data_IF_182512152146
#
_entry.id   IF_182512152146
#
_cell.length_a   1.000
_cell.length_b   1.000
_cell.length_c   1.000
_cell.angle_alpha   90.00
_cell.angle_beta   90.00
_cell.angle_gamma   90.00
#
_symmetry.space_group_name_H-M   'P 1'
#
loop_
_entity.id
_entity.type
_entity.pdbx_description
1 polymer ?
#
# COMPACT_ATOMS: atom_id res chain seq x y z
N UNK A 1 -2.63 12.47 31.83
CA UNK A 1 -2.13 11.36 31.50
C UNK A 1 -1.99 10.75 30.31
N UNK A 2 -1.08 11.77 30.04
CA UNK A 2 0.55 10.71 29.20
C UNK A 2 -0.36 10.19 27.98
N UNK A 3 0.14 11.10 27.01
CA UNK A 3 0.34 11.36 25.44
C UNK A 3 1.55 10.01 25.32
N UNK A 4 1.48 8.80 24.90
CA UNK A 4 1.96 8.50 24.33
C UNK A 4 2.25 8.29 22.69
N UNK A 5 2.86 9.42 22.27
CA UNK A 5 2.71 9.59 20.57
C UNK A 5 4.44 9.42 20.86
N UNK A 6 5.13 7.88 20.81
CA UNK A 6 6.39 7.71 20.37
C UNK A 6 6.49 8.31 18.95
N UNK A 7 6.84 9.51 18.81
CA UNK A 7 7.71 9.54 17.36
C UNK A 7 9.24 8.48 17.27
N UNK A 8 8.73 7.60 16.40
CA UNK A 8 10.41 6.68 16.12
C UNK A 8 11.20 7.62 15.01
N UNK A 9 11.73 8.29 16.17
CA UNK A 9 13.15 8.61 15.56
C UNK A 9 13.77 7.81 14.44
N UNK A 10 14.11 7.69 13.54
CA UNK A 10 14.59 6.80 12.39
C UNK A 10 15.97 7.85 12.52
N UNK A 11 16.59 7.69 13.79
CA UNK A 11 18.28 7.90 13.39
C UNK A 11 18.67 6.55 13.36
N UNK A 12 18.75 6.12 12.48
CA UNK A 12 19.59 4.47 11.73
C UNK A 12 20.61 5.07 10.76
N UNK A 13 21.20 5.48 10.97
CA UNK A 13 22.48 5.76 9.70
C UNK A 13 23.94 5.62 10.39
N UNK A 14 24.03 5.97 11.45
CA UNK A 14 25.32 5.70 12.02
C UNK A 14 25.82 4.77 13.18
N UNK A 15 25.62 3.94 12.78
CA UNK A 15 26.01 2.25 13.26
C UNK A 15 26.39 1.16 12.21
N UNK A 16 26.26 1.41 11.17
CA UNK A 16 27.07 0.62 10.47
C UNK A 16 28.81 0.79 9.80
N UNK A 17 28.79 2.22 10.16
CA UNK A 17 29.78 2.74 9.25
C UNK A 17 31.11 2.78 10.02
N UNK A 18 31.77 2.81 11.81
CA UNK A 18 32.63 3.13 11.96
C UNK A 18 33.91 2.08 11.16
N UNK A 19 33.24 1.05 10.78
CA UNK A 19 34.64 0.05 9.92
C UNK A 19 35.52 0.02 8.74
N UNK A 20 34.30 0.84 7.73
CA UNK A 20 33.99 0.91 6.39
C UNK A 20 35.01 2.60 6.52
N UNK A 21 35.12 3.46 7.17
CA UNK A 21 35.24 4.77 6.91
C UNK A 21 36.69 4.62 7.03
N UNK A 22 37.44 3.88 7.60
CA UNK A 22 39.14 3.18 7.66
C UNK A 22 39.76 3.69 6.53
N UNK A 23 39.52 2.89 5.26
CA UNK A 23 39.89 2.79 4.27
C UNK A 23 39.11 2.78 3.35
N UNK A 24 38.43 3.80 2.87
CA UNK A 24 37.86 4.58 1.73
C UNK A 24 38.69 5.83 1.02
N UNK A 25 39.16 5.44 -0.10
CA UNK A 25 40.06 6.19 -0.90
C UNK A 25 39.23 6.63 -1.92
N UNK A 26 38.99 8.08 -2.24
CA UNK A 26 38.45 9.40 -3.28
C UNK A 26 39.08 8.52 -4.40
N UNK A 27 37.78 8.84 -5.73
CA UNK A 27 37.94 8.65 -6.83
C UNK A 27 38.90 9.26 -7.67
N UNK A 28 39.51 10.54 -7.01
CA UNK A 28 40.15 11.26 -7.53
C UNK A 28 42.02 10.58 -6.98
N UNK A 29 41.80 10.35 -6.13
CA UNK A 29 42.92 9.64 -5.64
C UNK A 29 43.37 8.24 -5.63
N UNK A 30 42.64 7.31 -6.94
CA UNK A 30 42.78 6.60 -7.16
C UNK A 30 43.28 6.54 -8.52
N UNK A 31 44.59 5.47 -8.54
CA UNK A 31 45.33 5.37 -10.13
C UNK A 31 44.97 4.70 -11.16
N UNK A 32 43.73 3.90 -10.81
CA UNK A 32 42.58 3.25 -12.23
C UNK A 32 41.91 4.42 -12.59
N UNK A 33 41.83 5.51 -11.73
CA UNK A 33 40.78 6.31 -12.33
C UNK A 33 41.25 7.76 -12.81
N UNK A 34 43.03 7.87 -13.12
CA UNK A 34 43.50 9.40 -13.48
C UNK A 34 43.22 9.54 -15.16
N UNK A 35 42.73 8.28 -16.09
CA UNK A 35 42.34 8.52 -17.39
C UNK A 35 41.11 9.58 -17.59
N UNK A 36 40.21 9.19 -16.16
CA UNK A 36 38.36 9.93 -16.65
C UNK A 36 38.88 10.96 -16.06
N UNK A 37 38.46 12.06 -16.72
CA UNK A 37 38.02 13.77 -16.62
C UNK A 37 37.23 13.83 -15.44
N UNK A 38 36.56 13.86 -14.21
CA UNK A 38 35.47 14.18 -13.39
C UNK A 38 35.41 16.05 -13.83
N UNK A 39 33.83 15.39 -14.12
CA UNK A 39 32.95 16.78 -14.38
C UNK A 39 32.24 17.01 -13.61
N UNK A 40 32.13 18.29 -13.20
CA UNK A 40 31.44 19.23 -11.81
C UNK A 40 30.03 19.02 -12.08
N UNK A 41 28.95 19.30 -11.22
CA UNK A 41 27.49 20.01 -11.51
C UNK A 41 27.70 21.14 -11.88
N UNK A 42 26.82 21.56 -12.99
CA UNK A 42 26.99 23.18 -13.00
C UNK A 42 25.71 23.64 -12.81
N UNK A 43 25.11 24.08 -11.34
CA UNK A 43 23.94 24.39 -11.34
C UNK A 43 24.02 26.30 -11.32
N UNK A 44 24.62 26.60 -12.45
CA UNK A 44 24.68 27.68 -12.93
C UNK A 44 25.09 29.06 -12.03
N UNK A 45 24.55 29.75 -12.19
CA UNK A 45 25.03 31.25 -11.71
C UNK A 45 24.03 31.47 -9.75
N UNK A 46 22.90 31.03 -10.41
CA UNK A 46 22.13 31.54 -9.28
C UNK A 46 22.10 30.65 -8.01
N UNK A 47 22.41 29.06 -8.83
CA UNK A 47 22.31 28.20 -7.32
C UNK A 47 21.64 28.07 -6.70
N UNK A 48 20.03 28.00 -7.06
CA UNK A 48 18.76 27.92 -6.03
C UNK A 48 18.55 26.24 -5.88
N UNK A 49 18.29 26.47 -4.52
CA UNK A 49 18.36 24.89 -3.61
C UNK A 49 19.37 24.39 -3.79
N UNK A 50 20.54 25.09 -3.86
CA UNK A 50 21.79 24.39 -3.90
C UNK A 50 22.54 23.31 -1.88
N UNK A 51 22.74 22.08 -2.95
CA UNK A 51 22.82 21.41 -1.51
C UNK A 51 24.30 21.46 -1.00
N UNK A 52 24.55 21.05 0.03
CA UNK A 52 26.46 21.28 0.29
C UNK A 52 26.44 20.21 1.01
N UNK A 53 26.75 19.63 -0.46
CA UNK A 53 27.46 18.16 -0.03
C UNK A 53 28.99 17.89 0.03
N UNK A 54 28.74 16.51 1.15
CA UNK A 54 29.92 16.02 1.13
C UNK A 54 31.05 15.84 -0.04
N UNK A 55 32.38 16.01 0.92
CA UNK A 55 33.69 15.55 -0.81
C UNK A 55 33.34 14.14 -0.76
N UNK A 56 33.30 13.12 -0.65
CA UNK A 56 32.77 12.11 -1.15
C UNK A 56 31.74 11.94 -2.28
N UNK A 57 30.82 12.51 -1.74
CA UNK A 57 29.32 12.89 -2.90
C UNK A 57 29.42 13.35 -3.99
N UNK A 58 30.61 15.04 -3.66
CA UNK A 58 31.15 15.14 -5.11
C UNK A 58 31.66 14.65 -5.80
N UNK A 59 33.12 14.20 -5.28
CA UNK A 59 34.18 13.24 -5.84
C UNK A 59 33.33 11.81 -6.76
N UNK A 60 32.27 10.86 -5.86
CA UNK A 60 31.63 10.06 -6.98
C UNK A 60 30.99 10.71 -7.78
N UNK A 61 29.78 11.94 -7.47
CA UNK A 61 28.96 12.29 -8.57
C UNK A 61 29.69 13.08 -10.14
N UNK A 62 31.07 13.62 -9.38
CA UNK A 62 31.82 14.50 -10.38
C UNK A 62 32.69 13.24 -11.50
N UNK A 63 32.61 12.16 -10.92
CA UNK A 63 33.29 10.88 -11.94
C UNK A 63 32.26 10.33 -12.61
N UNK A 64 31.09 9.97 -12.13
CA UNK A 64 29.74 9.47 -12.50
C UNK A 64 28.93 10.16 -13.61
N UNK A 65 29.24 11.78 -14.23
CA UNK A 65 28.87 12.45 -15.04
C UNK A 65 30.01 12.52 -16.38
N UNK A 66 31.67 12.13 -15.43
CA UNK A 66 32.79 11.61 -16.08
C UNK A 66 32.43 10.68 -17.09
N UNK A 67 32.25 9.55 -16.28
CA UNK A 67 31.98 8.09 -17.35
C UNK A 67 30.67 8.20 -18.00
N UNK A 68 29.89 9.00 -17.63
CA UNK A 68 28.43 9.27 -18.21
C UNK A 68 28.08 9.66 -19.80
N UNK A 69 29.36 10.90 -19.56
CA UNK A 69 29.45 11.51 -20.62
C UNK A 69 30.72 10.61 -21.69
N UNK A 70 31.48 10.09 -21.24
CA UNK A 70 32.24 9.24 -22.44
C UNK A 70 31.50 8.02 -22.58
N UNK A 71 30.35 7.17 -21.89
CA UNK A 71 30.07 6.44 -22.33
C UNK A 71 30.49 4.69 -21.80
N UNK A 72 31.13 5.02 -20.98
CA UNK A 72 32.18 4.02 -20.51
C UNK A 72 31.32 2.97 -19.29
N UNK A 73 31.35 1.42 -20.19
CA UNK A 73 30.54 0.64 -19.36
C UNK A 73 32.10 -0.63 -19.55
N UNK A 74 32.13 -0.04 -18.52
CA UNK A 74 33.33 -0.93 -17.53
C UNK A 74 32.90 -1.49 -16.16
N UNK A 75 33.85 -2.55 -15.76
CA UNK A 75 33.62 -3.27 -14.23
C UNK A 75 34.18 -2.32 -13.06
N UNK A 76 35.18 -1.69 -13.48
CA UNK A 76 34.85 -0.40 -12.75
C UNK A 76 33.80 0.69 -12.48
N UNK A 77 33.18 1.04 -13.76
CA UNK A 77 32.01 2.02 -13.83
C UNK A 77 30.86 1.41 -12.96
N UNK A 78 30.51 -0.03 -12.96
CA UNK A 78 30.01 -0.63 -11.98
C UNK A 78 29.94 -0.46 -10.43
N UNK A 79 31.57 -0.38 -10.66
CA UNK A 79 32.06 -0.16 -8.84
C UNK A 79 31.40 0.95 -8.41
N UNK A 80 31.93 2.24 -9.37
CA UNK A 80 31.21 3.61 -9.32
C UNK A 80 29.85 3.91 -9.15
N UNK A 81 28.93 3.09 -9.83
CA UNK A 81 27.70 3.73 -9.99
C UNK A 81 26.62 2.75 -8.57
N UNK A 82 27.74 1.40 -8.22
CA UNK A 82 27.46 1.10 -6.66
C UNK A 82 27.59 2.08 -5.62
N UNK A 83 28.79 2.75 -5.05
CA UNK A 83 29.16 3.71 -4.48
C UNK A 83 28.04 5.03 -4.63
N UNK A 84 27.82 5.47 -5.97
CA UNK A 84 26.76 6.55 -6.26
C UNK A 84 25.02 6.16 -5.88
N UNK A 85 24.86 5.06 -5.88
CA UNK A 85 23.54 4.35 -5.91
C UNK A 85 23.67 4.22 -3.89
N UNK A 86 24.40 4.25 -3.25
CA UNK A 86 24.97 3.88 -1.98
C UNK A 86 24.77 5.29 -1.34
N UNK A 87 25.23 6.55 -1.97
CA UNK A 87 25.21 7.62 -1.42
C UNK A 87 24.02 8.51 -1.78
N UNK A 88 22.92 8.00 -2.97
CA UNK A 88 21.89 8.56 -3.43
C UNK A 88 21.17 7.21 -4.05
N UNK A 89 20.21 6.69 -3.35
CA UNK A 89 19.43 5.25 -4.04
C UNK A 89 18.38 5.83 -4.96
N UNK A 90 18.05 7.02 -4.33
CA UNK A 90 16.90 7.33 -5.65
C UNK A 90 17.26 8.37 -6.73
N UNK A 91 18.62 8.27 -7.57
CA UNK A 91 18.96 8.77 -8.29
C UNK A 91 18.90 7.65 -9.57
N UNK A 92 17.61 8.28 -10.15
CA UNK A 92 17.30 7.32 -11.26
C UNK A 92 18.52 6.91 -12.80
N UNK A 93 18.77 7.86 -12.50
CA UNK A 93 19.97 8.19 -14.17
C UNK A 93 21.10 7.01 -13.55
N UNK A 94 21.76 6.96 -12.31
CA UNK A 94 22.67 6.29 -12.33
C UNK A 94 22.21 4.62 -11.99
N UNK A 95 20.89 4.55 -11.81
CA UNK A 95 19.73 2.89 -12.11
C UNK A 95 20.20 2.54 -13.56
N UNK A 96 19.18 3.36 -14.67
CA UNK A 96 19.80 3.25 -15.65
C UNK A 96 20.89 2.88 -16.16
N UNK A 97 21.68 3.82 -16.02
CA UNK A 97 23.06 3.27 -16.43
C UNK A 97 23.39 1.71 -15.94
N UNK A 98 23.31 1.71 -14.66
CA UNK A 98 23.99 0.62 -14.27
C UNK A 98 23.19 -0.94 -15.03
N UNK A 99 22.10 -0.25 -14.95
CA UNK A 99 21.56 -1.47 -15.84
C UNK A 99 22.27 -1.74 -16.99
N UNK A 100 22.80 -0.60 -17.86
CA UNK A 100 23.01 -0.67 -19.58
C UNK A 100 24.48 -1.12 -19.00
N UNK A 101 25.21 -0.60 -18.24
CA UNK A 101 26.71 -1.78 -17.75
C UNK A 101 26.51 -3.03 -17.26
N UNK A 102 25.77 -3.64 -16.85
CA UNK A 102 25.18 -4.96 -16.61
C UNK A 102 25.05 -5.52 -17.50
N UNK A 103 24.34 -5.27 -18.49
CA UNK A 103 23.87 -5.93 -19.84
C UNK A 103 25.21 -5.81 -20.99
N UNK A 104 25.93 -5.27 -20.97
CA UNK A 104 26.99 -4.59 -21.92
C UNK A 104 28.26 -5.62 -21.57
N UNK A 105 28.57 -5.60 -19.72
CA UNK A 105 29.22 -6.74 -19.18
C UNK A 105 29.34 -8.13 -19.42
N UNK A 106 27.22 -8.25 -19.40
CA UNK A 106 26.76 -9.46 -20.02
C UNK A 106 27.01 -10.32 -17.99
N UNK A 107 26.80 -9.46 -16.85
CA UNK A 107 26.57 -9.83 -15.58
C UNK A 107 25.79 -11.19 -14.87
N UNK A 108 25.96 -11.81 -14.37
CA UNK A 108 24.89 -12.37 -14.40
C UNK A 108 23.59 -12.03 -13.56
N UNK A 109 22.67 -11.95 -13.86
CA UNK A 109 21.27 -11.48 -13.70
C UNK A 109 20.80 -12.07 -12.20
N UNK A 110 21.29 -13.12 -12.10
CA UNK A 110 21.36 -14.07 -10.58
C UNK A 110 22.17 -13.42 -9.12
N UNK A 111 23.21 -12.69 -9.66
CA UNK A 111 23.97 -12.32 -8.81
C UNK A 111 23.62 -10.55 -9.04
N UNK A 112 23.36 -9.94 -9.74
CA UNK A 112 22.78 -8.59 -9.82
C UNK A 112 21.15 -9.08 -9.07
N UNK A 113 20.44 -9.75 -9.01
CA UNK A 113 18.80 -10.30 -8.24
C UNK A 113 19.63 -10.42 -6.52
N UNK A 114 20.72 -10.63 -6.76
CA UNK A 114 21.12 -10.98 -5.25
C UNK A 114 21.71 -9.74 -4.57
N UNK A 115 22.89 -8.47 -5.42
CA UNK A 115 22.85 -7.56 -4.71
C UNK A 115 21.60 -6.50 -4.53
N UNK A 116 20.21 -6.36 -5.91
CA UNK A 116 19.50 -5.51 -5.08
C UNK A 116 18.39 -5.97 -4.23
N UNK A 117 18.48 -7.11 -4.36
CA UNK A 117 17.84 -7.90 -3.12
C UNK A 117 18.43 -7.15 -1.19
N UNK A 118 19.61 -6.94 -1.65
CA UNK A 118 20.23 -6.40 -0.38
C UNK A 118 20.09 -4.66 -0.48
N UNK A 119 20.44 -4.15 -1.02
CA UNK A 119 19.62 -2.79 -1.36
C UNK A 119 18.21 -2.41 -1.13
N UNK A 120 17.46 -2.99 -1.59
CA UNK A 120 16.37 -2.92 -0.87
C UNK A 120 15.88 -3.47 0.56
N UNK A 121 16.54 -4.15 0.89
CA UNK A 121 16.53 -3.82 2.48
C UNK A 121 16.52 -3.14 3.30
N UNK A 122 18.08 -2.32 2.63
CA UNK A 122 18.49 -1.24 3.22
C UNK A 122 17.35 -0.12 2.90
N UNK A 123 16.49 0.01 1.83
CA UNK A 123 16.40 1.33 1.27
C UNK A 123 14.79 0.90 0.58
N UNK A 124 13.67 0.36 1.42
CA UNK A 124 12.32 -0.50 1.75
C UNK A 124 11.50 0.56 0.75
N UNK A 125 11.63 1.77 1.14
CA UNK A 125 10.83 2.89 0.46
C UNK A 125 10.96 3.76 -0.57
N UNK A 126 12.43 3.00 -1.45
CA UNK A 126 12.78 3.74 -2.64
C UNK A 126 11.82 3.23 -3.89
N UNK A 127 11.65 4.05 -4.90
CA UNK A 127 11.14 3.41 -6.15
C UNK A 127 12.05 2.92 -7.09
N UNK A 128 13.08 3.35 -7.54
CA UNK A 128 14.10 2.95 -8.42
C UNK A 128 14.56 1.50 -7.95
N UNK A 129 14.82 1.03 -6.89
CA UNK A 129 15.31 -0.66 -6.14
C UNK A 129 13.78 -1.59 -6.88
N UNK A 130 12.81 -1.12 -6.01
CA UNK A 130 11.87 -1.92 -6.78
C UNK A 130 11.69 -2.22 -7.88
N UNK A 131 11.95 -0.93 -8.77
CA UNK A 131 11.63 -0.90 -10.51
C UNK A 131 12.70 -1.44 -11.05
N UNK A 132 14.07 -1.36 -10.44
CA UNK A 132 15.38 -2.45 -10.91
C UNK A 132 14.94 -3.49 -10.74
N UNK A 133 14.85 -4.03 -9.54
CA UNK A 133 14.53 -5.37 -9.34
C UNK A 133 13.20 -6.18 -10.38
N UNK A 134 12.30 -5.19 -10.44
CA UNK A 134 11.07 -5.63 -11.42
C UNK A 134 11.71 -5.84 -12.85
N UNK A 135 13.11 -4.92 -13.62
CA UNK A 135 13.37 -5.11 -14.66
C UNK A 135 14.45 -6.46 -14.51
N UNK A 136 14.88 -6.71 -13.68
CA UNK A 136 15.91 -7.85 -13.56
C UNK A 136 15.37 -9.14 -14.09
N UNK A 137 14.05 -9.45 -12.80
CA UNK A 137 12.84 -10.39 -12.76
C UNK A 137 12.42 -10.75 -14.41
N UNK A 138 11.75 -9.73 -14.86
CA UNK A 138 10.98 -9.59 -16.23
C UNK A 138 12.61 -10.51 -17.30
N UNK A 139 13.77 -9.67 -17.12
CA UNK A 139 14.70 -10.01 -18.04
C UNK A 139 15.00 -11.11 -17.97
N UNK A 140 15.12 -12.01 -16.67
CA UNK A 140 15.27 -13.61 -15.99
C UNK A 140 14.12 -14.38 -16.69
N UNK A 141 12.79 -14.06 -16.41
CA UNK A 141 11.46 -14.27 -16.52
C UNK A 141 11.33 -15.76 -15.34
N UNK A 142 11.97 -15.41 -14.71
CA UNK A 142 12.09 -16.56 -13.37
C UNK A 142 11.52 -15.87 -12.11
N UNK A 143 10.56 -15.87 -11.42
CA UNK A 143 10.14 -15.67 -10.35
C UNK A 143 10.61 -16.44 -9.08
N UNK A 144 11.31 -17.03 -9.09
CA UNK A 144 11.57 -18.07 -8.49
C UNK A 144 12.39 -17.09 -6.68
N UNK A 145 11.84 -17.63 -6.09
CA UNK A 145 12.10 -16.35 -4.82
C UNK A 145 11.44 -15.35 -4.55
N UNK A 146 10.73 -14.99 -5.24
CA UNK A 146 10.54 -13.44 -5.04
C UNK A 146 9.06 -13.46 -4.05
N UNK A 147 8.17 -14.42 -3.93
CA UNK A 147 7.02 -14.57 -3.16
C UNK A 147 8.09 -14.32 -1.55
N UNK A 148 8.93 -15.43 -1.24
CA UNK A 148 9.42 -15.30 -0.31
C UNK A 148 10.15 -14.13 -0.06
N UNK A 149 10.92 -13.43 -0.96
CA UNK A 149 11.81 -12.39 -0.70
C UNK A 149 10.64 -11.13 0.08
N UNK A 150 9.34 -11.19 -0.60
CA UNK A 150 8.32 -10.00 -0.30
C UNK A 150 7.98 -10.82 1.40
N UNK A 151 7.84 -11.42 1.05
CA UNK A 151 7.34 -11.98 2.47
C UNK A 151 8.08 -11.53 3.91
N UNK A 152 9.73 -12.00 3.15
CA UNK A 152 10.63 -11.32 4.52
C UNK A 152 10.46 -9.83 4.54
N UNK A 153 10.31 -9.02 3.39
CA UNK A 153 10.08 -7.93 3.15
C UNK A 153 8.96 -7.32 4.19
N UNK A 154 7.94 -7.93 3.90
CA UNK A 154 6.73 -8.09 4.50
C UNK A 154 6.71 -8.38 6.46
N UNK A 155 7.43 -9.02 6.48
CA UNK A 155 7.76 -9.25 7.99
C UNK A 155 8.23 -7.85 8.84
N UNK A 156 9.00 -7.25 8.20
CA UNK A 156 9.83 -5.94 8.50
C UNK A 156 8.70 -5.13 8.69
N UNK A 157 7.76 -4.68 7.69
CA UNK A 157 6.78 -3.82 7.67
C UNK A 157 5.90 -4.35 6.75
N UNK A 158 5.22 -5.16 7.48
CA UNK A 158 3.69 -5.43 7.07
C UNK A 158 2.64 -4.82 5.83
N UNK A 159 3.00 -3.60 6.15
CA UNK A 159 1.96 -2.23 4.87
C UNK A 159 3.32 -1.64 4.29
N UNK A 160 4.20 -2.09 3.83
CA UNK A 160 4.82 -1.65 2.80
C UNK A 160 4.07 -1.74 1.83
N UNK A 161 4.32 -0.34 0.69
CA UNK A 161 3.42 -0.33 -0.17
C UNK A 161 4.27 -0.77 -1.51
N UNK A 162 5.66 -0.74 -1.69
CA UNK A 162 5.83 -1.28 -2.71
C UNK A 162 6.46 -2.47 -2.87
N UNK A 163 6.52 -3.29 -1.64
CA UNK A 163 6.45 -5.05 -1.21
C UNK A 163 5.03 -5.26 -1.92
N UNK A 164 3.77 -4.93 -1.39
CA UNK A 164 2.27 -5.08 -1.69
C UNK A 164 2.54 -4.68 -3.34
N UNK A 165 2.85 -4.13 -3.71
CA UNK A 165 2.48 -3.46 -5.46
C UNK A 165 3.39 -4.36 -6.09
N UNK A 166 4.70 -5.04 -5.82
CA UNK A 166 5.96 -5.61 -6.25
C UNK A 166 4.83 -7.04 -6.29
N UNK A 167 4.54 -7.55 -4.88
CA UNK A 167 4.13 -8.86 -5.46
C UNK A 167 3.07 -9.14 -6.17
N UNK A 168 1.72 -7.95 -6.01
CA UNK A 168 0.66 -8.09 -7.08
C UNK A 168 1.49 -8.12 -8.67
N UNK A 169 1.95 -7.48 -8.98
CA UNK A 169 2.63 -7.17 -10.40
C UNK A 169 3.45 -8.88 -10.57
N UNK A 170 4.14 -9.27 -9.02
CA UNK A 170 4.33 -10.91 -9.99
C UNK A 170 3.59 -11.61 -9.78
N UNK A 171 2.30 -11.65 -9.27
CA UNK A 171 1.18 -12.71 -9.28
C UNK A 171 0.46 -12.43 -10.75
N UNK A 172 0.30 -11.42 -10.94
CA UNK A 172 -0.48 -11.02 -12.56
C UNK A 172 0.74 -11.40 -13.38
N UNK A 173 2.01 -11.19 -13.47
CA UNK A 173 2.69 -11.87 -14.46
C UNK A 173 3.22 -13.38 -14.52
N UNK A 174 3.31 -13.54 -13.25
CA UNK A 174 3.50 -15.26 -13.28
C UNK A 174 2.08 -16.22 -12.38
N UNK A 175 0.98 -16.00 -13.26
CA UNK A 175 -0.36 -16.14 -12.66
C UNK A 175 -0.48 -17.69 -11.92
N UNK A 176 0.34 -18.51 -12.15
CA UNK A 176 0.36 -20.18 -11.55
C UNK A 176 1.32 -20.07 -9.63
N UNK A 177 1.40 -18.97 -9.53
CA UNK A 177 1.62 -18.86 -8.28
C UNK A 177 0.70 -17.96 -7.37
N UNK A 178 -0.77 -17.68 -8.10
CA UNK A 178 -1.94 -17.06 -7.28
C UNK A 178 -2.96 -17.78 -6.13
N UNK A 179 -2.53 -19.52 -6.29
CA UNK A 179 -3.02 -20.41 -5.45
C UNK A 179 -2.36 -20.06 -4.37
N UNK A 180 -1.16 -19.99 -4.11
CA UNK A 180 -0.85 -19.88 -2.56
C UNK A 180 -1.35 -19.03 -1.77
N UNK A 181 -1.59 -17.92 -2.54
CA UNK A 181 -1.62 -16.26 -2.09
C UNK A 181 -2.80 -16.75 -1.05
N UNK A 182 -3.84 -16.79 -1.44
CA UNK A 182 -4.93 -17.07 -0.30
C UNK A 182 -4.15 -17.18 0.98
N UNK A 183 -3.67 -18.69 1.49
CA UNK A 183 -2.96 -19.11 2.88
C UNK A 183 -1.91 -18.32 3.56
N UNK A 184 -1.41 -17.19 2.39
CA UNK A 184 0.00 -16.12 2.87
C UNK A 184 -1.14 -14.82 3.40
N UNK A 185 -2.02 -14.60 2.35
CA UNK A 185 -3.12 -13.49 3.20
C UNK A 185 -3.57 -13.51 4.65
N UNK A 186 -4.20 -15.04 4.54
CA UNK A 186 -4.72 -16.03 5.90
C UNK A 186 -3.90 -15.71 7.19
N UNK A 187 -2.43 -16.09 7.03
CA UNK A 187 -1.44 -15.76 7.73
C UNK A 187 -1.77 -14.22 8.53
N UNK A 188 -1.06 -13.87 7.25
CA UNK A 188 -1.30 -12.29 7.95
C UNK A 188 -2.54 -11.52 8.62
N UNK A 189 -3.67 -11.60 7.67
CA UNK A 189 -5.17 -11.31 8.39
C UNK A 189 -4.59 -12.24 9.64
N UNK A 190 -4.56 -13.23 10.23
CA UNK A 190 -4.92 -13.67 11.80
C UNK A 190 -3.63 -13.32 12.67
N UNK A 191 -2.37 -12.72 12.23
CA UNK A 191 -1.48 -12.20 12.76
C UNK A 191 -1.97 -10.80 13.10
N UNK A 192 -2.46 -9.79 12.20
CA UNK A 192 -3.19 -8.61 12.38
C UNK A 192 -4.37 -8.68 12.05
N UNK A 193 -5.56 -8.19 12.01
CA UNK A 193 -6.90 -8.73 12.13
C UNK A 193 -7.28 -7.10 11.04
N UNK A 194 -6.52 -6.08 11.17
CA UNK A 194 -6.45 -4.66 10.81
C UNK A 194 -5.75 -4.42 9.64
N UNK A 195 -4.73 -5.50 9.36
CA UNK A 195 -3.86 -4.97 8.05
C UNK A 195 -5.08 -5.00 6.41
N UNK A 196 -4.66 -3.86 6.72
CA UNK A 196 -5.68 -3.24 5.29
C UNK A 196 -5.32 -3.78 3.98
N UNK A 197 -3.82 -4.01 3.87
CA UNK A 197 -2.82 -4.29 2.63
C UNK A 197 -3.20 -5.45 2.63
N UNK A 198 -2.94 -6.60 3.78
CA UNK A 198 -3.58 -8.00 3.59
C UNK A 198 -4.97 -8.21 3.14
N UNK A 199 -6.44 -7.29 3.62
CA UNK A 199 -7.53 -7.35 2.74
C UNK A 199 -7.69 -6.87 1.69
N UNK A 200 -6.93 -6.22 0.85
CA UNK A 200 -6.61 -5.99 -0.18
C UNK A 200 -5.88 -7.10 -0.98
N UNK A 201 -5.14 -7.23 -1.07
CA UNK A 201 -4.63 -8.21 -1.35
C UNK A 201 -5.66 -9.86 -1.34
N UNK A 202 -6.07 -9.93 -0.41
CA UNK A 202 -7.10 -11.04 -0.68
C UNK A 202 -8.05 -10.40 -1.64
N UNK A 203 -8.41 -9.52 -1.58
CA UNK A 203 -9.80 -9.00 -2.48
C UNK A 203 -9.23 -9.33 -3.91
N UNK A 204 -7.62 -9.02 -4.45
CA UNK A 204 -6.96 -8.89 -5.55
C UNK A 204 -6.77 -10.64 -6.25
N UNK A 205 -6.39 -11.49 -4.90
CA UNK A 205 -6.48 -12.72 -5.04
C UNK A 205 -8.02 -13.27 -5.95
N UNK A 206 -8.49 -13.22 -4.84
CA UNK A 206 -10.46 -13.32 -5.67
C UNK A 206 -11.08 -12.98 -7.00
N UNK A 207 -10.13 -11.45 -7.29
CA UNK A 207 -10.59 -10.94 -8.00
C UNK A 207 -10.08 -11.47 -9.62
N UNK A 208 -8.71 -12.11 -9.01
CA UNK A 208 -8.01 -12.27 -10.39
C UNK A 208 -7.96 -14.13 -10.49
N UNK A 209 -8.66 -14.44 -9.53
CA UNK A 209 -9.07 -15.98 -9.73
C UNK A 209 -10.51 -16.32 -10.59
N UNK A 210 -10.44 -17.27 -11.67
CA UNK A 210 -11.82 -17.47 -12.17
C UNK A 210 -12.87 -18.33 -10.72
N UNK A 211 -13.14 -17.09 -10.25
CA UNK A 211 -14.28 -17.04 -9.26
C UNK A 211 -15.74 -17.53 -9.27
N UNK A 212 -16.32 -18.68 -8.74
CA UNK A 212 -17.64 -18.93 -8.87
C UNK A 212 -18.18 -18.77 -7.73
N UNK A 213 -19.86 -18.74 -7.40
CA UNK A 213 -20.67 -18.76 -6.58
C UNK A 213 -20.67 -19.32 -5.01
N UNK A 214 -19.93 -20.37 -5.00
CA UNK A 214 -19.01 -21.14 -4.00
C UNK A 214 -18.30 -20.35 -2.89
N UNK A 215 -17.20 -19.94 -4.38
CA UNK A 215 -15.79 -19.10 -3.28
C UNK A 215 -16.52 -17.80 -2.92
N UNK A 216 -17.14 -16.90 -3.49
CA UNK A 216 -17.85 -15.78 -3.09
C UNK A 216 -18.54 -16.60 -1.69
N UNK A 217 -19.30 -17.78 -1.50
CA UNK A 217 -20.02 -17.87 -0.17
C UNK A 217 -19.30 -18.03 0.91
N UNK A 218 -18.14 -18.48 0.89
CA UNK A 218 -16.62 -19.20 1.39
C UNK A 218 -16.53 -17.64 2.19
N UNK A 219 -16.37 -16.60 0.79
CA UNK A 219 -15.47 -14.82 1.74
C UNK A 219 -16.76 -14.33 2.57
N UNK A 220 -17.70 -14.64 2.28
CA UNK A 220 -18.74 -14.15 2.66
C UNK A 220 -18.60 -14.99 4.36
N UNK A 221 -18.36 -15.72 4.13
CA UNK A 221 -18.74 -16.47 5.93
C UNK A 221 -17.44 -16.48 6.70
N UNK A 222 -16.35 -16.44 5.71
CA UNK A 222 -15.11 -15.96 6.37
C UNK A 222 -15.13 -14.57 6.89
N UNK A 223 -15.62 -13.71 6.28
CA UNK A 223 -15.87 -12.25 6.47
C UNK A 223 -16.87 -12.20 8.15
N UNK A 224 -17.82 -12.41 7.87
CA UNK A 224 -18.54 -12.91 8.87
C UNK A 224 -17.44 -13.37 10.26
N UNK A 225 -17.26 -13.74 10.54
CA UNK A 225 -16.12 -14.68 11.56
C UNK A 225 -15.13 -13.35 12.01
N UNK A 226 -14.55 -12.78 10.94
CA UNK A 226 -13.70 -11.95 11.10
C UNK A 226 -14.59 -10.91 11.75
N UNK A 227 -15.70 -10.25 11.36
CA UNK A 227 -16.57 -9.67 12.09
C UNK A 227 -16.92 -9.30 13.36
N UNK A 228 -17.45 -11.19 13.59
CA UNK A 228 -18.00 -11.00 14.83
C UNK A 228 -16.75 -11.28 16.37
N UNK A 229 -15.69 -11.79 15.38
CA UNK A 229 -14.89 -11.55 16.54
C UNK A 229 -14.10 -10.07 16.59
N UNK A 230 -14.03 -9.39 15.58
CA UNK A 230 -13.68 -7.65 16.13
C UNK A 230 -14.51 -6.84 14.85
N UNK A 231 -15.35 -6.19 16.29
CA UNK A 231 -16.48 -5.76 14.90
C UNK A 231 -16.50 -4.32 14.49
N UNK A 232 -15.62 -4.12 15.42
CA UNK A 232 -14.99 -2.54 14.73
C UNK A 232 -13.78 -2.18 13.93
N UNK A 233 -13.58 -3.20 13.40
CA UNK A 233 -12.28 -3.51 12.36
C UNK A 233 -12.81 -3.00 10.94
N UNK A 234 -12.82 -1.90 11.07
CA UNK A 234 -13.38 -1.19 9.49
C UNK A 234 -12.78 -1.60 8.53
N UNK A 235 -11.57 -2.65 8.13
CA UNK A 235 -11.50 -3.49 6.96
C UNK A 235 -12.22 -4.55 6.57
N UNK A 236 -12.07 -5.37 7.39
CA UNK A 236 -13.02 -6.62 7.24
C UNK A 236 -14.29 -5.87 6.89
N UNK A 237 -14.70 -5.36 6.91
CA UNK A 237 -16.60 -4.45 6.60
C UNK A 237 -16.28 -3.74 5.53
N UNK A 238 -15.27 -3.37 4.87
CA UNK A 238 -14.71 -2.64 3.45
C UNK A 238 -14.82 -4.02 2.44
N UNK A 239 -13.94 -5.39 2.93
CA UNK A 239 -13.78 -6.37 2.21
C UNK A 239 -15.32 -6.72 2.35
N UNK A 240 -15.89 -6.95 3.04
CA UNK A 240 -17.53 -7.60 2.71
C UNK A 240 -18.32 -6.43 1.84
N UNK A 241 -18.36 -5.33 1.93
CA UNK A 241 -18.97 -4.14 0.49
C UNK A 241 -18.17 -4.95 -0.89
N UNK A 242 -17.09 -5.15 -0.72
CA UNK A 242 -16.20 -4.98 -2.04
C UNK A 242 -16.61 -6.32 -2.48
N UNK A 243 -16.75 -7.59 -1.37
CA UNK A 243 -17.52 -8.81 -1.97
C UNK A 243 -18.94 -9.00 -2.46
N UNK A 244 -19.62 -7.71 -2.10
CA UNK A 244 -21.30 -7.74 -2.57
C UNK A 244 -21.29 -7.67 -4.11
N UNK A 245 -19.92 -6.65 -4.44
CA UNK A 245 -19.97 -6.53 -6.18
C UNK A 245 -20.03 -7.84 -7.16
N UNK A 246 -20.16 -8.73 -6.69
CA UNK A 246 -19.73 -9.91 -6.78
C UNK A 246 -21.04 -10.95 -6.56
N UNK A 247 -21.66 -10.39 -5.88
CA UNK A 247 -23.50 -11.38 -5.59
C UNK A 247 -24.41 -10.81 -6.75
N UNK A 248 -25.30 -11.94 -7.20
CA UNK A 248 -26.24 -11.49 -7.66
C UNK A 248 -27.38 -10.65 -6.92
N UNK A 249 -27.41 -10.38 -5.87
CA UNK A 249 -28.39 -9.79 -4.75
C UNK A 249 -27.62 -8.14 -4.91
N UNK A 250 -26.40 -8.38 -4.73
CA UNK A 250 -25.41 -7.41 -4.73
C UNK A 250 -25.64 -6.71 -3.32
N UNK A 251 -25.95 -5.07 -2.75
CA UNK A 251 -26.15 -4.67 -1.71
C UNK A 251 -27.41 -5.51 -0.62
N UNK A 252 -28.04 -5.99 -1.42
CA UNK A 252 -29.38 -6.59 -1.38
C UNK A 252 -29.37 -8.36 -0.96
N UNK A 253 -28.17 -8.80 -0.75
CA UNK A 253 -27.53 -10.03 -0.11
C UNK A 253 -28.31 -10.58 0.84
N UNK A 254 -29.42 -11.39 1.29
CA UNK A 254 -30.45 -11.49 2.47
C UNK A 254 -29.06 -12.07 3.63
N UNK A 255 -28.47 -12.90 3.30
CA UNK A 255 -27.31 -13.15 4.37
C UNK A 255 -26.60 -12.51 5.05
N UNK A 256 -26.15 -11.49 4.41
CA UNK A 256 -26.04 -10.63 4.89
C UNK A 256 -26.49 -9.29 5.56
N UNK A 257 -27.70 -8.77 5.23
CA UNK A 257 -28.30 -8.24 5.63
C UNK A 257 -29.25 -8.95 7.01
N UNK A 258 -29.60 -10.47 7.03
CA UNK A 258 -29.65 -11.30 8.38
C UNK A 258 -28.74 -11.03 9.28
N UNK A 259 -27.41 -11.39 8.91
CA UNK A 259 -25.98 -10.93 9.85
C UNK A 259 -26.03 -10.17 10.28
N UNK A 260 -26.19 -8.37 9.63
CA UNK A 260 -26.16 -7.16 10.58
C UNK A 260 -27.54 -7.33 11.24
N UNK A 261 -28.56 -7.54 10.97
CA UNK A 261 -29.68 -7.80 12.06
C UNK A 261 -29.14 -8.26 13.21
N UNK A 262 -29.14 -9.84 13.23
CA UNK A 262 -28.55 -10.39 14.01
C UNK A 262 -27.73 -9.59 15.16
N UNK A 263 -26.53 -8.79 14.11
CA UNK A 263 -25.22 -7.77 15.51
C UNK A 263 -26.19 -6.73 16.01
N UNK A 264 -26.95 -6.05 15.16
CA UNK A 264 -27.82 -5.10 15.55
C UNK A 264 -28.43 -5.35 17.01
N UNK A 265 -29.34 -6.77 17.37
CA UNK A 265 -30.17 -7.07 17.79
C UNK A 265 -29.68 -7.79 19.05
N UNK A 266 -28.42 -8.22 19.02
CA UNK A 266 -27.31 -8.09 19.88
C UNK A 266 -26.78 -7.38 20.96
N UNK A 267 -26.82 -5.70 20.33
CA UNK A 267 -26.48 -4.48 21.16
C UNK A 267 -25.28 -3.86 20.17
N UNK A 268 -24.96 -4.61 19.04
CA UNK A 268 -23.59 -4.14 18.27
C UNK A 268 -23.90 -2.61 18.09
N UNK A 269 -23.44 -1.74 18.15
CA UNK A 269 -23.49 -0.34 17.68
C UNK A 269 -22.03 0.33 16.92
N UNK A 270 -21.69 -0.51 16.41
CA UNK A 270 -20.25 -0.19 15.93
C UNK A 270 -20.55 0.64 14.23
N UNK A 271 -19.81 1.62 14.17
CA UNK A 271 -20.11 2.47 13.20
C UNK A 271 -20.47 1.92 11.60
N UNK A 272 -19.61 1.19 11.22
CA UNK A 272 -19.20 0.43 10.00
C UNK A 272 -20.96 -0.55 9.77
N UNK A 273 -21.29 -1.13 11.18
CA UNK A 273 -22.58 -1.98 11.13
C UNK A 273 -23.88 -1.14 10.69
N UNK A 274 -23.74 -0.04 11.43
CA UNK A 274 -24.92 1.41 11.20
C UNK A 274 -24.92 1.73 9.66
N UNK A 275 -23.85 1.81 9.26
CA UNK A 275 -23.64 2.44 8.27
C UNK A 275 -23.93 1.36 7.02
N UNK A 276 -23.33 0.33 7.53
CA UNK A 276 -24.44 -0.92 6.46
C UNK A 276 -25.50 -1.04 6.49
N UNK A 277 -26.20 -1.15 7.30
CA UNK A 277 -27.78 -1.17 7.55
C UNK A 277 -28.58 0.23 6.74
N UNK A 278 -27.90 0.98 6.71
CA UNK A 278 -28.05 2.22 6.07
C UNK A 278 -27.87 1.89 4.66
N UNK A 279 -27.30 1.30 4.20
CA UNK A 279 -26.91 1.41 2.79
C UNK A 279 -27.64 0.19 2.39
N UNK A 280 -28.44 -0.96 3.02
CA UNK A 280 -29.34 -2.08 2.40
C UNK A 280 -30.65 -0.72 2.21
N UNK A 281 -31.41 -0.12 2.94
CA UNK A 281 -32.38 0.74 2.74
C UNK A 281 -32.32 1.57 1.94
N UNK A 282 -31.29 2.26 1.34
CA UNK A 282 -30.90 2.94 0.68
C UNK A 282 -31.14 2.27 -0.67
N UNK A 283 -30.55 1.33 -1.06
CA UNK A 283 -30.81 0.05 -2.05
C UNK A 283 -32.43 -0.56 -2.07
N UNK A 284 -32.73 -0.82 -1.41
CA UNK A 284 -34.47 -1.35 -1.31
C UNK A 284 -35.23 0.25 -2.17
N UNK A 285 -35.03 -0.01 -3.46
CA UNK A 285 -35.16 1.00 -4.08
C UNK A 285 -36.95 0.72 -4.74
N UNK A 286 -37.85 -0.37 -4.55
CA UNK A 286 -38.62 -0.69 -5.01
C UNK A 286 -40.02 -1.05 -4.39
N UNK A 287 -40.11 -0.60 -3.54
CA UNK A 287 -41.78 -0.44 -2.82
C UNK A 287 -41.92 0.81 -2.12
N UNK A 288 -42.87 1.31 -2.15
CA UNK A 288 -43.61 2.64 -1.22
C UNK A 288 -44.64 1.73 -0.83
N UNK A 289 -44.69 1.17 0.04
CA UNK A 289 -45.64 0.15 0.77
C UNK A 289 -45.27 0.68 2.37
N UNK A 290 -46.44 0.78 2.95
CA UNK A 290 -46.13 1.10 4.04
C UNK A 290 -44.79 0.69 5.12
N UNK A 291 -45.13 -0.63 4.65
CA UNK A 291 -44.08 -1.23 5.41
C UNK A 291 -42.49 -0.46 5.18
N UNK A 292 -42.17 0.11 4.12
CA UNK A 292 -41.23 0.39 4.02
C UNK A 292 -40.50 1.82 4.43
N UNK A 293 -42.16 2.88 4.91
CA UNK A 293 -41.57 3.79 5.57
C UNK A 293 -40.65 3.77 6.29
N UNK A 294 -41.15 2.70 7.67
CA UNK A 294 -40.51 2.38 8.99
C UNK A 294 -39.32 1.89 8.51
N UNK A 295 -38.80 1.16 7.63
CA UNK A 295 -37.96 1.49 7.66
C UNK A 295 -36.55 2.49 7.32
N UNK A 296 -37.13 3.18 6.30
CA UNK A 296 -36.34 4.18 5.68
C UNK A 296 -36.51 5.29 7.24
N UNK A 297 -37.74 5.52 8.12
CA UNK A 297 -37.38 6.22 9.58
C UNK A 297 -36.40 5.40 10.21
N UNK A 298 -36.17 4.30 10.03
CA UNK A 298 -34.73 3.57 11.43
C UNK A 298 -33.61 3.68 10.52
N UNK A 299 -33.43 4.15 9.20
CA UNK A 299 -32.38 4.72 8.10
C UNK A 299 -32.54 6.04 9.06
N UNK A 300 -33.13 7.21 8.99
CA UNK A 300 -33.18 8.52 9.39
C UNK A 300 -32.35 8.13 10.80
N UNK A 301 -33.21 7.42 11.93
CA UNK A 301 -32.46 7.21 12.94
C UNK A 301 -30.87 6.65 12.91
N UNK A 302 -30.74 6.17 12.07
CA UNK A 302 -29.48 5.79 12.27
C UNK A 302 -28.52 6.48 12.12
N UNK A 303 -28.68 7.26 10.86
CA UNK A 303 -27.75 8.25 10.53
C UNK A 303 -27.62 9.78 11.20
N UNK A 304 -28.92 10.09 12.08
CA UNK A 304 -29.16 10.81 13.25
C UNK A 304 -28.22 9.95 14.65
N UNK A 305 -27.94 9.18 15.06
CA UNK A 305 -27.16 8.14 15.78
C UNK A 305 -25.58 8.24 15.90
N UNK A 306 -25.57 8.06 14.11
CA UNK A 306 -24.29 8.11 13.64
C UNK A 306 -23.57 9.83 13.70
N UNK A 307 -24.07 10.69 13.60
CA UNK A 307 -24.13 11.75 13.26
C UNK A 307 -24.14 12.70 14.94
N UNK A 308 -24.70 12.10 15.57
CA UNK A 308 -24.68 12.70 17.09
C UNK A 308 -23.85 11.97 17.73
N UNK A 309 -23.39 10.38 18.30
CA UNK A 309 -22.96 9.61 19.33
C UNK A 309 -22.27 8.52 18.64
N UNK A 310 -22.24 7.79 17.39
CA UNK A 310 -20.95 6.89 16.97
C UNK A 310 -20.39 7.64 16.04
N UNK A 311 -20.16 8.51 15.27
CA UNK A 311 -19.68 8.79 14.19
C UNK A 311 -19.42 10.43 13.86
N UNK A 312 -19.72 11.22 15.06
CA UNK A 312 -19.33 13.03 14.87
C UNK A 312 -18.79 13.74 13.68
N UNK A 313 -17.14 12.58 13.92
CA UNK A 313 -16.34 13.16 12.69
C UNK A 313 -16.89 13.22 11.35
N UNK A 314 -17.78 12.48 10.83
CA UNK A 314 -18.43 12.16 9.76
C UNK A 314 -20.19 12.82 9.43
N UNK A 315 -19.99 13.92 10.83
CA UNK A 315 -21.73 14.56 10.70
C UNK A 315 -22.35 14.77 9.95
N UNK A 316 -21.45 15.55 8.66
CA UNK A 316 -22.24 16.35 7.75
C UNK A 316 -22.19 15.20 6.64
N UNK A 317 -21.38 14.07 6.57
CA UNK A 317 -22.12 12.77 5.38
C UNK A 317 -23.10 12.77 6.26
N UNK A 318 -23.40 11.85 7.25
CA UNK A 318 -25.04 11.62 7.61
C UNK A 318 -25.90 12.53 7.75
N UNK A 319 -25.52 13.92 7.72
CA UNK A 319 -26.52 15.05 7.06
C UNK A 319 -27.07 14.69 5.63
N UNK A 320 -25.45 15.29 5.11
CA UNK A 320 -26.21 14.78 3.11
C UNK A 320 -26.66 13.37 3.08
N UNK A 321 -26.58 12.03 3.61
CA UNK A 321 -26.87 11.07 3.48
C UNK A 321 -28.42 10.80 4.04
N UNK A 322 -28.90 11.20 5.06
CA UNK A 322 -30.33 11.54 5.48
C UNK A 322 -30.93 12.27 4.93
N UNK A 323 -30.47 13.79 4.17
CA UNK A 323 -31.45 14.61 3.26
C UNK A 323 -31.85 13.75 2.08
N UNK A 324 -30.49 12.98 1.73
CA UNK A 324 -30.70 12.14 0.00
C UNK A 324 -32.03 11.16 0.06
N UNK A 325 -31.80 10.60 1.39
CA UNK A 325 -33.08 9.76 2.09
C UNK A 325 -34.52 10.19 2.18
N UNK A 326 -34.43 11.29 2.59
CA UNK A 326 -35.48 11.97 2.64
C UNK A 326 -36.39 12.60 1.40
N UNK A 327 -35.83 13.08 0.43
CA UNK A 327 -36.08 13.08 -0.41
C UNK A 327 -35.99 12.44 -1.75
N UNK A 328 -35.64 10.67 -1.26
CA UNK A 328 -36.13 9.86 -2.33
C UNK A 328 -37.11 9.17 -1.75
N UNK A 329 -37.45 9.04 -0.52
CA UNK A 329 -38.80 8.79 0.04
C UNK A 329 -39.68 9.78 0.10
N UNK A 330 -39.45 11.35 -0.25
CA UNK A 330 -40.64 11.99 0.29
C UNK A 330 -40.70 12.18 1.51
N UNK A 331 -40.33 11.27 2.49
CA UNK A 331 -40.24 11.84 4.37
C UNK A 331 -40.16 13.35 4.77
N UNK A 332 -41.03 14.06 4.69
CA UNK A 332 -40.43 15.37 5.33
C UNK A 332 -40.88 15.29 6.99
N UNK A 333 -41.31 14.92 7.31
CA UNK A 333 -41.85 15.05 8.92
C UNK A 333 -41.03 13.40 9.55
N UNK A 334 -40.51 13.60 10.80
CA UNK A 334 -39.48 12.58 11.21
C UNK A 334 -39.24 13.01 12.52
N UNK A 335 -39.14 12.41 13.58
CA UNK A 335 -37.70 12.80 15.01
C UNK A 335 -36.76 12.73 14.94
N UNK A 336 -36.34 12.15 13.73
CA UNK A 336 -35.07 12.64 13.26
C UNK A 336 -33.61 13.24 13.23
N UNK A 337 -34.77 14.24 12.98
CA UNK A 337 -33.60 15.71 12.33
C UNK A 337 -32.74 16.07 12.82
N UNK A 338 -31.23 15.82 12.27
CA UNK A 338 -30.07 16.09 12.32
C UNK A 338 -29.90 17.69 12.33
N UNK A 339 -29.66 17.92 13.59
CA UNK A 339 -29.50 19.29 14.24
C UNK A 339 -28.39 20.11 13.72
N UNK A 340 -27.17 20.58 13.29
CA UNK A 340 -26.10 21.09 13.24
C UNK A 340 -26.23 22.59 13.79
N UNK A 341 -25.89 22.68 14.81
CA UNK A 341 -24.97 23.83 15.28
C UNK A 341 -24.53 24.70 14.10
N UNK A 342 -24.76 25.62 13.16
CA UNK A 342 -23.86 26.63 12.70
C UNK A 342 -22.70 27.06 13.78
N UNK A 343 -21.62 26.84 13.65
CA UNK A 343 -20.68 27.41 14.30
C UNK A 343 -20.41 28.72 13.81
N UNK A 344 -21.01 29.89 14.80
CA UNK A 344 -20.70 30.81 13.99
C UNK A 344 -19.42 31.57 14.16
#
# INVERSE_FOLDING_TARGET
MDDQNAEQKSDSSDSCDEAEISNYVLYRDRPEWKDVHPIPQDDGSAQVVRIAYSEKFTDVFDYFRGVLKSGEKSERTLGLVTDAITLNPANYTVWIYRLEIVLFLKIDLHEELKYISNVIREFTKNYQVWQYRKNIVEMLNDPSGELEFTANILDMDAKNYHAWQYRQWVLSTFSHLMEKEIEFVDKLISQDMRNNSAWNQRYFVINNLDYNSEMIENEIKYTFDKITSLSKNESAWNYLRGLLLYSENGVLEKRVRDFCTQLYNKGNRSTHLMSCMVDFIDADVNSTEPENIEKVKFALKLCCDLATVFDPIRRFYWVYISGELENKYNIKEHEFKIKVLENK
#
